data_IF_613610013745
#
_entry.id   IF_613610013745
#
_cell.length_a   1.000
_cell.length_b   1.000
_cell.length_c   1.000
_cell.angle_alpha   90.00
_cell.angle_beta   90.00
_cell.angle_gamma   90.00
#
_symmetry.space_group_name_H-M   'P 1'
#
loop_
_entity.id
_entity.type
_entity.pdbx_description
1 polymer ?
#
# COMPACT_ATOMS: atom_id res chain seq x y z
N UNK A 1 -15.55 -12.24 4.54
CA UNK A 1 -14.81 -12.14 4.77
C UNK A 1 -14.00 -10.72 4.27
N UNK A 2 -13.52 -9.94 4.65
CA UNK A 2 -12.78 -8.90 4.18
C UNK A 2 -10.87 -9.23 4.06
N UNK A 3 -10.66 -9.44 3.20
CA UNK A 3 -8.76 -9.58 3.41
C UNK A 3 -8.30 -8.13 4.02
N UNK A 4 -7.33 -8.30 4.68
CA UNK A 4 -6.94 -7.16 5.21
C UNK A 4 -5.41 -7.12 4.73
N UNK A 5 -4.68 -5.98 4.93
CA UNK A 5 -3.41 -6.13 3.82
C UNK A 5 -2.41 -7.20 5.02
N UNK A 6 -2.37 -7.47 6.07
CA UNK A 6 -1.92 -8.93 6.46
C UNK A 6 -2.00 -9.76 5.37
N UNK A 7 -3.43 -10.44 5.51
CA UNK A 7 -3.54 -11.65 4.58
C UNK A 7 -3.50 -11.30 3.49
N UNK A 8 -3.28 -10.24 2.83
CA UNK A 8 -3.05 -9.97 1.04
C UNK A 8 -1.59 -10.02 1.19
N UNK A 9 -0.91 -9.75 2.02
CA UNK A 9 0.61 -10.29 1.93
C UNK A 9 0.79 -11.61 2.05
N UNK A 10 0.49 -12.18 3.01
CA UNK A 10 0.01 -13.71 2.97
C UNK A 10 -0.16 -14.15 1.82
N UNK A 11 -0.83 -14.26 1.34
CA UNK A 11 -1.56 -14.71 -0.05
C UNK A 11 -0.77 -14.54 -1.25
N UNK A 12 0.12 -13.43 -1.31
CA UNK A 12 1.60 -13.30 -2.17
C UNK A 12 1.90 -14.21 -2.15
N UNK A 13 3.27 -14.12 -0.51
CA UNK A 13 3.57 -15.09 -0.85
C UNK A 13 3.31 -16.57 -1.00
N UNK A 14 2.57 -17.21 -0.54
CA UNK A 14 2.00 -18.45 -0.23
C UNK A 14 1.92 -18.83 -2.21
N UNK A 15 1.32 -17.95 -3.32
CA UNK A 15 1.53 -18.05 -4.43
C UNK A 15 2.98 -17.79 -5.10
N UNK A 16 3.55 -17.50 -4.32
CA UNK A 16 5.33 -17.36 -4.94
C UNK A 16 5.42 -15.57 -5.05
N UNK A 17 4.86 -14.91 -4.60
CA UNK A 17 5.71 -13.32 -5.01
C UNK A 17 5.37 -13.09 -3.39
N UNK A 18 6.93 -12.79 -3.61
CA UNK A 18 7.78 -13.19 -1.97
C UNK A 18 8.35 -11.30 -2.29
N UNK A 19 8.33 -10.90 -1.22
CA UNK A 19 9.20 -9.54 -0.81
C UNK A 19 10.37 -9.87 -0.80
N UNK A 20 11.18 -8.35 -1.49
CA UNK A 20 10.81 -6.99 -1.57
C UNK A 20 10.28 -6.97 -2.86
N UNK A 21 8.71 -6.07 -3.06
CA UNK A 21 8.33 -5.59 -3.98
C UNK A 21 8.57 -4.33 -4.74
N UNK A 22 9.52 -4.41 -6.03
CA UNK A 22 9.22 -3.29 -6.51
C UNK A 22 8.39 -2.03 -6.08
N UNK A 23 7.48 -2.08 -6.47
CA UNK A 23 5.98 -1.18 -6.22
C UNK A 23 4.92 -2.00 -5.60
N UNK A 24 4.05 -0.62 -4.93
CA UNK A 24 2.53 -1.42 -4.72
C UNK A 24 1.67 0.16 -4.62
N UNK A 25 0.77 0.05 -5.01
CA UNK A 25 -0.58 0.25 -5.05
C UNK A 25 -1.35 0.34 -4.41
N UNK A 26 -1.63 1.22 -3.63
CA UNK A 26 -3.30 0.81 -2.60
C UNK A 26 -3.85 2.16 -2.68
N UNK A 27 -5.46 1.66 -1.99
CA UNK A 27 -6.47 3.25 -2.00
C UNK A 27 -6.30 3.21 -0.80
N UNK A 28 -6.00 2.34 0.54
CA UNK A 28 -6.35 2.22 1.71
C UNK A 28 -4.85 2.10 2.82
N UNK A 29 -5.28 2.57 4.15
CA UNK A 29 -4.40 2.62 4.87
C UNK A 29 -4.26 0.72 5.51
N UNK A 30 -5.41 0.41 4.91
CA UNK A 30 -5.46 -1.36 5.42
C UNK A 30 -4.13 -2.20 4.77
N UNK A 31 -3.80 -1.53 3.51
CA UNK A 31 -2.56 -2.43 2.72
C UNK A 31 -1.40 -2.09 2.98
N UNK A 32 -0.97 -1.25 4.43
CA UNK A 32 -0.04 -1.09 4.80
C UNK A 32 1.14 -2.02 5.24
N UNK A 33 1.14 -3.48 5.60
CA UNK A 33 1.63 -4.45 5.38
C UNK A 33 2.84 -4.75 3.64
N UNK A 34 1.26 -4.50 2.60
CA UNK A 34 2.69 -4.80 1.71
C UNK A 34 3.23 -3.52 0.83
N UNK A 35 2.46 -2.01 1.47
CA UNK A 35 3.31 -0.77 1.06
C UNK A 35 4.80 -0.81 1.65
N UNK A 36 4.86 -1.44 3.09
CA UNK A 36 6.01 -1.66 3.92
C UNK A 36 6.86 -2.34 2.62
N UNK A 37 5.95 -3.79 2.21
CA UNK A 37 7.44 -4.74 1.65
C UNK A 37 7.63 -4.02 0.30
N UNK A 38 7.45 -2.92 -0.30
CA UNK A 38 7.68 -2.30 -1.49
C UNK A 38 8.82 -1.40 -0.95
N UNK A 39 9.66 -1.32 -2.74
CA UNK A 39 10.41 -0.60 -2.09
C UNK A 39 10.27 0.75 -2.50
N UNK A 40 9.06 1.03 -3.37
CA UNK A 40 8.31 2.29 -3.66
C UNK A 40 6.71 1.77 -3.62
N UNK A 41 5.85 3.24 -2.39
CA UNK A 41 4.53 2.58 -2.25
C UNK A 41 3.53 3.98 -2.63
N UNK A 42 3.04 3.90 -3.56
CA UNK A 42 2.14 4.64 -4.33
C UNK A 42 0.27 4.69 -3.41
N UNK A 43 0.02 5.28 -3.17
CA UNK A 43 -0.97 5.98 -2.69
C UNK A 43 -2.25 6.66 -3.54
N UNK A 44 -3.28 5.90 -4.22
CA UNK A 44 -4.06 6.20 -5.30
C UNK A 44 -5.47 6.53 -4.49
N UNK A 45 -6.39 7.59 -5.35
CA UNK A 45 -7.69 7.43 -4.82
C UNK A 45 -8.02 7.59 -3.76
N UNK A 46 -7.27 8.15 -2.75
CA UNK A 46 -7.04 8.18 -1.36
C UNK A 46 -8.20 8.67 -0.60
N UNK A 47 -8.48 8.49 1.12
CA UNK A 47 -8.66 9.21 2.02
C UNK A 47 -7.96 10.40 2.89
N UNK A 48 -8.10 11.49 3.35
CA UNK A 48 -7.00 11.91 3.54
C UNK A 48 -6.49 11.73 4.44
N UNK A 49 -7.57 10.53 5.59
CA UNK A 49 -7.41 9.72 6.80
C UNK A 49 -6.29 8.76 6.42
N UNK A 50 -6.33 8.10 5.39
CA UNK A 50 -5.47 7.48 4.73
C UNK A 50 -4.06 7.91 4.71
N UNK A 51 -4.21 8.86 3.92
CA UNK A 51 -3.13 9.65 3.99
C UNK A 51 -2.29 10.11 4.83
N UNK A 52 -2.73 10.78 5.58
CA UNK A 52 -1.67 10.91 7.07
C UNK A 52 -1.30 9.93 7.57
N UNK A 53 -2.04 8.83 7.92
CA UNK A 53 -1.89 7.85 8.32
C UNK A 53 -0.61 7.01 7.82
N UNK A 54 -1.01 7.18 6.77
CA UNK A 54 0.06 6.26 5.66
C UNK A 54 1.35 6.96 5.62
N UNK A 55 1.45 8.32 5.23
CA UNK A 55 2.94 9.26 5.42
C UNK A 55 3.53 8.92 6.36
N UNK A 56 2.86 8.78 7.81
CA UNK A 56 3.70 8.92 9.12
C UNK A 56 4.07 7.19 9.38
N UNK A 57 3.70 6.63 8.48
CA UNK A 57 3.99 4.94 8.34
C UNK A 57 5.39 5.10 7.52
N UNK A 58 5.11 5.23 6.67
CA UNK A 58 5.87 5.15 5.33
C UNK A 58 7.31 6.02 5.17
N UNK A 59 6.69 7.50 5.49
CA UNK A 59 7.44 8.74 5.91
C UNK A 59 7.98 8.37 3.67
N UNK A 60 9.35 9.14 3.71
CA UNK A 60 9.50 9.25 2.26
C UNK A 60 9.06 7.90 1.53
N UNK A 61 9.25 6.89 1.21
CA UNK A 61 8.54 6.14 0.82
C UNK A 61 7.37 6.27 -0.02
N UNK A 62 6.28 6.79 0.57
CA UNK A 62 5.21 6.51 -0.01
C UNK A 62 5.12 8.25 -0.83
N UNK A 63 4.82 7.77 -1.57
CA UNK A 63 4.14 8.54 -2.74
C UNK A 63 2.76 8.46 -3.32
N UNK A 64 2.31 10.02 -3.14
CA UNK A 64 0.95 10.14 -3.33
C UNK A 64 0.71 10.77 -4.75
N UNK A 65 -0.09 9.76 -4.96
CA UNK A 65 -0.58 10.12 -6.67
C UNK A 65 -2.14 10.71 -6.61
N UNK A 66 -1.80 11.79 -6.99
CA UNK A 66 -3.07 12.66 -7.07
C UNK A 66 -4.07 12.33 -7.89
N UNK A 67 -5.87 12.14 -7.89
CA UNK A 67 -6.95 11.88 -8.66
C UNK A 67 -6.68 12.47 -10.11
N UNK A 68 -6.68 11.76 -11.27
CA UNK A 68 -7.00 12.63 -12.66
C UNK A 68 -8.42 12.21 -12.38
N UNK A 69 -8.83 13.48 -12.66
CA UNK A 69 -10.17 14.02 -13.00
C UNK A 69 -10.10 14.31 -14.35
N UNK A 70 -11.50 13.01 -14.90
CA UNK A 70 -12.11 13.11 -16.10
C UNK A 70 -12.87 14.28 -16.38
#
# INVERSE_FOLDING_TARGET
IQANGETKLRELIRHGYTPPYVRAYSDTASDLPILRAATKAFLVNYREKDRIYLSQKLGEKLQIIDHIKP
#
